data_IF_432481729162
#
_entry.id   IF_432481729162
#
_cell.length_a   1.000
_cell.length_b   1.000
_cell.length_c   1.000
_cell.angle_alpha   90.00
_cell.angle_beta   90.00
_cell.angle_gamma   90.00
#
_symmetry.space_group_name_H-M   'P 1'
#
loop_
_entity.id
_entity.type
_entity.pdbx_description
1 polymer ?
#
# COMPACT_ATOMS: atom_id res chain seq x y z
N UNK A 1 -13.33 -14.44 -22.23
CA UNK A 1 -12.87 -12.86 -21.70
C UNK A 1 -13.69 -12.77 -20.20
N UNK A 2 -13.35 -12.41 -18.95
CA UNK A 2 -14.11 -11.98 -17.95
C UNK A 2 -14.34 -10.42 -18.38
N UNK A 3 -16.01 -10.21 -18.33
CA UNK A 3 -16.75 -8.54 -18.26
C UNK A 3 -15.42 -7.98 -16.94
N UNK A 4 -15.49 -6.61 -17.19
CA UNK A 4 -15.17 -5.70 -16.33
C UNK A 4 -15.57 -5.91 -14.74
N UNK A 5 -16.71 -5.57 -14.76
CA UNK A 5 -17.35 -6.21 -13.77
C UNK A 5 -16.60 -7.19 -12.41
N UNK A 6 -16.77 -8.58 -13.65
CA UNK A 6 -15.85 -9.79 -13.01
C UNK A 6 -14.16 -9.91 -12.63
N UNK A 7 -13.59 -9.05 -13.68
CA UNK A 7 -12.21 -8.29 -13.28
C UNK A 7 -12.57 -7.77 -11.51
N UNK A 8 -12.88 -6.66 -11.68
CA UNK A 8 -13.57 -6.05 -10.53
C UNK A 8 -13.35 -6.74 -9.39
N UNK A 9 -14.25 -7.44 -9.17
CA UNK A 9 -14.96 -8.72 -8.39
C UNK A 9 -13.98 -9.67 -7.88
N UNK A 10 -13.61 -10.38 -8.81
CA UNK A 10 -12.15 -11.09 -8.72
C UNK A 10 -10.88 -10.61 -7.74
N UNK A 11 -10.58 -9.11 -8.06
CA UNK A 11 -9.37 -8.30 -7.52
C UNK A 11 -10.31 -8.05 -6.04
N UNK A 12 -11.29 -7.71 -5.90
CA UNK A 12 -11.69 -7.16 -4.51
C UNK A 12 -12.34 -7.96 -3.39
N UNK A 13 -12.43 -9.47 -4.14
CA UNK A 13 -12.62 -10.49 -3.10
C UNK A 13 -11.30 -10.82 -2.35
N UNK A 14 -10.06 -11.06 -2.26
CA UNK A 14 -9.00 -11.34 -2.01
C UNK A 14 -7.69 -10.72 -1.79
N UNK A 15 -6.85 -10.99 -1.14
CA UNK A 15 -5.44 -10.04 -0.81
C UNK A 15 -5.01 -10.09 -2.16
N UNK A 16 -4.15 -8.95 -2.66
CA UNK A 16 -3.60 -9.06 -4.00
C UNK A 16 -2.53 -9.68 -4.17
N UNK A 17 -1.64 -9.88 -3.34
CA UNK A 17 -0.65 -10.61 -3.40
C UNK A 17 0.23 -9.98 -3.97
N UNK A 18 1.01 -11.01 -5.34
CA UNK A 18 1.63 -10.81 -6.54
C UNK A 18 1.15 -10.87 -7.61
N UNK A 19 -0.19 -10.37 -7.40
CA UNK A 19 -1.02 -10.61 -9.17
C UNK A 19 -0.70 -9.46 -9.81
N UNK A 20 -0.23 -9.83 -11.13
CA UNK A 20 0.35 -9.03 -12.10
C UNK A 20 -0.49 -7.79 -12.37
N UNK A 21 -0.22 -6.73 -12.72
CA UNK A 21 -0.97 -5.05 -12.92
C UNK A 21 -2.25 -5.25 -13.64
N UNK A 22 -2.33 -6.54 -14.62
CA UNK A 22 -3.37 -6.17 -15.63
C UNK A 22 -4.92 -6.96 -15.12
N UNK A 23 -4.58 -7.31 -13.63
CA UNK A 23 -5.37 -8.00 -12.89
C UNK A 23 -5.78 -6.84 -12.55
N UNK A 24 -6.00 -5.26 -12.27
CA UNK A 24 -6.69 -4.40 -11.79
C UNK A 24 -7.39 -4.33 -12.45
N UNK A 25 -8.89 -4.40 -12.44
CA UNK A 25 -9.98 -3.43 -13.18
C UNK A 25 -9.52 -2.17 -13.88
N UNK A 26 -9.95 -1.84 -15.08
CA UNK A 26 -9.50 -0.89 -15.88
C UNK A 26 -8.12 -1.23 -16.58
N UNK A 27 -7.31 -1.50 -16.29
CA UNK A 27 -6.18 -2.49 -16.57
C UNK A 27 -5.74 -3.43 -17.45
N UNK A 28 -6.04 -3.32 -19.28
CA UNK A 28 -5.75 -3.93 -20.07
C UNK A 28 -4.54 -4.48 -20.36
N UNK A 29 -3.89 -5.31 -20.90
CA UNK A 29 -3.21 -5.52 -21.64
C UNK A 29 -1.95 -4.28 -22.05
N UNK A 30 -2.62 -3.69 -22.96
CA UNK A 30 -1.99 -2.12 -23.81
C UNK A 30 -1.39 -1.49 -22.41
N UNK A 31 -2.21 -0.82 -21.56
CA UNK A 31 -2.02 -0.25 -20.33
C UNK A 31 -0.91 -0.93 -19.06
N UNK A 32 -1.41 -1.89 -19.45
CA UNK A 32 -0.09 -2.99 -18.50
C UNK A 32 1.34 -2.92 -18.90
N UNK A 33 0.86 -3.28 -20.39
CA UNK A 33 2.67 -3.25 -20.56
C UNK A 33 3.36 -1.58 -20.41
N UNK A 34 2.33 -0.98 -20.99
CA UNK A 34 3.31 0.64 -20.45
C UNK A 34 3.48 0.94 -19.14
N UNK A 35 2.78 0.18 -18.22
CA UNK A 35 2.77 0.30 -16.75
C UNK A 35 4.27 -0.53 -15.96
N UNK A 36 4.39 -1.52 -16.72
CA UNK A 36 5.68 -2.58 -16.50
C UNK A 36 7.07 -2.11 -17.19
N UNK A 37 6.90 -1.17 -18.30
CA UNK A 37 7.71 -0.54 -18.91
C UNK A 37 7.89 0.55 -18.16
N UNK A 38 6.70 1.52 -17.02
CA UNK A 38 7.39 2.53 -16.07
C UNK A 38 7.54 1.70 -14.78
N UNK A 39 7.75 0.70 -14.77
CA UNK A 39 8.19 -0.28 -13.38
C UNK A 39 7.19 -0.68 -12.38
N UNK A 40 5.85 -0.25 -12.95
CA UNK A 40 4.67 -1.03 -12.20
C UNK A 40 4.41 -2.71 -12.49
N UNK A 41 5.12 -3.46 -12.52
CA UNK A 41 5.03 -4.72 -12.96
C UNK A 41 3.60 -5.68 -12.05
N UNK A 42 3.82 -5.29 -10.21
CA UNK A 42 2.96 -5.77 -9.96
C UNK A 42 1.26 -5.29 -9.19
N UNK A 43 0.62 -5.59 -8.84
CA UNK A 43 -0.84 -4.51 -8.36
C UNK A 43 -0.41 -4.01 -7.22
N UNK A 44 0.49 -4.50 -6.14
CA UNK A 44 1.04 -4.09 -5.06
C UNK A 44 1.85 -2.50 -5.76
N UNK A 45 2.49 -2.32 -6.72
CA UNK A 45 3.22 -1.41 -7.06
C UNK A 45 1.82 0.17 -7.45
N UNK A 46 0.85 -0.27 -7.90
CA UNK A 46 0.01 0.36 -8.42
C UNK A 46 -0.86 0.89 -7.20
N UNK A 47 -0.99 0.24 -5.86
CA UNK A 47 -1.60 0.54 -4.89
C UNK A 47 -0.55 1.36 -4.10
N UNK A 48 0.54 0.71 -3.80
CA UNK A 48 1.55 1.86 -3.92
C UNK A 48 1.57 3.24 -3.71
N UNK A 49 1.57 3.37 -5.39
CA UNK A 49 1.10 4.66 -6.17
C UNK A 49 0.00 5.55 -5.35
N UNK A 50 -1.63 4.68 -5.27
CA UNK A 50 -2.21 5.46 -4.91
C UNK A 50 -2.59 5.41 -3.45
N UNK A 51 -1.75 4.72 -2.43
CA UNK A 51 -1.47 5.41 -0.92
C UNK A 51 -0.55 6.35 -0.92
N UNK A 52 0.25 6.59 -1.75
CA UNK A 52 1.44 7.55 -1.72
C UNK A 52 0.50 8.76 -2.14
N UNK A 53 -0.66 8.68 -3.12
CA UNK A 53 -1.35 10.11 -3.22
C UNK A 53 -2.64 9.96 -2.43
N UNK A 54 -2.24 9.82 -1.28
CA UNK A 54 -3.46 9.56 -0.37
C UNK A 54 -4.80 9.24 -0.50
N UNK A 55 -5.04 8.16 -1.57
CA UNK A 55 -5.97 7.22 -2.23
C UNK A 55 -6.79 8.83 -3.16
N UNK A 56 -6.02 9.93 -3.16
CA UNK A 56 -6.87 11.43 -4.03
C UNK A 56 -7.17 10.98 -5.41
N UNK A 57 -8.43 10.35 -5.47
CA UNK A 57 -9.36 10.28 -7.14
C UNK A 57 -8.81 11.03 -8.22
N UNK A 58 -8.25 12.43 -8.76
CA UNK A 58 -7.87 13.18 -9.11
C UNK A 58 -6.28 13.12 -9.66
N UNK A 59 -5.39 13.41 -8.43
CA UNK A 59 -4.05 13.07 -8.31
C UNK A 59 -3.91 11.62 -9.00
N UNK A 60 -4.46 10.23 -8.31
CA UNK A 60 -4.24 9.36 -9.53
C UNK A 60 -4.53 9.13 -10.68
N UNK A 61 -5.94 9.52 -10.88
CA UNK A 61 -6.32 9.37 -12.48
C UNK A 61 -5.54 9.92 -13.12
N UNK A 62 -4.76 11.00 -12.84
CA UNK A 62 -4.27 12.34 -13.76
C UNK A 62 -2.85 11.54 -13.61
N UNK A 63 -1.96 10.92 -12.28
CA UNK A 63 -0.84 10.05 -12.61
C UNK A 63 -1.37 9.08 -13.81
N UNK A 64 -2.11 8.14 -13.38
CA UNK A 64 -2.37 6.83 -14.58
C UNK A 64 -2.24 7.01 -15.79
N UNK A 65 -2.98 8.40 -16.09
CA UNK A 65 -3.11 8.72 -17.59
C UNK A 65 -1.87 9.37 -17.85
N UNK A 66 -0.90 9.78 -17.28
CA UNK A 66 0.05 10.30 -17.27
C UNK A 66 1.52 9.33 -17.77
N UNK A 67 1.28 7.89 -16.85
CA UNK A 67 2.04 7.36 -16.87
C UNK A 67 1.80 5.87 -18.30
N UNK A 68 0.52 5.63 -18.37
CA UNK A 68 -0.13 4.66 -19.44
C UNK A 68 -0.65 5.26 -20.84
N UNK A 69 -1.56 6.80 -20.44
CA UNK A 69 -2.10 6.87 -21.12
C UNK A 69 -4.08 6.48 -21.29
N UNK A 70 -4.12 6.12 -19.67
CA UNK A 70 -5.29 5.61 -19.42
C UNK A 70 -6.31 6.74 -19.82
N UNK A 71 -7.73 6.14 -20.42
CA UNK A 71 -8.37 7.12 -20.55
C UNK A 71 -9.58 7.18 -19.04
N UNK A 72 -10.32 8.31 -19.73
CA UNK A 72 -11.33 8.50 -17.95
C UNK A 72 -12.21 7.58 -17.33
N UNK A 73 -12.37 6.45 -18.29
CA UNK A 73 -13.36 4.87 -17.56
C UNK A 73 -12.08 3.99 -17.15
N UNK A 74 -10.86 3.73 -18.01
CA UNK A 74 -10.00 2.74 -17.31
C UNK A 74 -9.59 3.49 -15.95
N UNK A 75 -9.16 5.00 -15.76
CA UNK A 75 -8.49 5.51 -14.63
C UNK A 75 -9.47 5.14 -13.70
N UNK A 76 -11.05 5.68 -13.87
CA UNK A 76 -11.91 5.65 -12.85
C UNK A 76 -12.26 4.21 -11.98
N UNK A 77 -12.29 3.34 -13.44
CA UNK A 77 -12.29 1.55 -12.76
C UNK A 77 -11.47 1.08 -11.86
N UNK A 78 -9.93 1.62 -12.31
CA UNK A 78 -8.72 1.53 -11.74
C UNK A 78 -8.56 1.82 -10.41
N UNK A 79 -9.19 2.63 -9.91
CA UNK A 79 -9.49 4.08 -8.78
C UNK A 79 -10.31 3.40 -7.69
N UNK A 80 -11.73 3.02 -8.24
CA UNK A 80 -12.83 2.24 -7.62
C UNK A 80 -12.20 0.66 -7.14
N UNK A 81 -11.61 -0.14 -8.15
CA UNK A 81 -11.01 -1.27 -7.40
C UNK A 81 -10.22 -1.43 -6.69
N UNK A 82 -9.10 -0.15 -6.46
CA UNK A 82 -7.93 -0.28 -5.29
C UNK A 82 -8.59 0.83 -4.12
N UNK A 83 -9.90 1.34 -4.73
CA UNK A 83 -10.64 2.25 -3.02
C UNK A 83 -11.32 0.63 -2.68
N UNK A 84 -11.88 -0.01 -3.17
CA UNK A 84 -12.87 -1.11 -2.50
C UNK A 84 -11.94 -2.23 -1.70
N UNK A 85 -11.12 -2.63 -2.83
CA UNK A 85 -9.70 -3.45 -2.09
C UNK A 85 -9.15 -2.90 -0.94
N UNK A 86 -8.69 -1.48 -0.70
CA UNK A 86 -8.76 -0.59 0.46
C UNK A 86 -9.18 -0.85 1.90
N UNK A 87 -10.86 -0.75 1.27
CA UNK A 87 -12.06 -0.55 2.40
C UNK A 87 -11.70 -1.85 2.73
N UNK A 88 -11.72 -2.97 1.97
CA UNK A 88 -11.91 -4.66 3.13
C UNK A 88 -10.59 -4.94 3.81
N UNK A 89 -9.37 -4.45 3.07
CA UNK A 89 -8.07 -5.49 3.42
C UNK A 89 -7.10 -4.25 3.95
N UNK A 90 -7.13 -2.65 4.12
CA UNK A 90 -6.41 -2.10 4.87
C UNK A 90 -7.08 -1.34 5.81
N UNK A 91 -8.45 -1.06 5.74
CA UNK A 91 -9.48 -0.49 6.59
C UNK A 91 -10.37 -1.08 7.85
N UNK A 92 -11.01 -2.22 7.17
CA UNK A 92 -11.98 -2.61 7.68
C UNK A 92 -11.84 -3.89 8.82
N UNK A 93 -12.32 -3.58 10.07
CA UNK A 93 -12.12 -4.35 11.19
C UNK A 93 -12.87 -5.21 11.72
N UNK A 94 -13.52 -6.00 10.64
CA UNK A 94 -14.72 -6.72 10.44
C UNK A 94 -14.21 -8.19 9.65
N UNK A 95 -13.51 -7.47 8.53
CA UNK A 95 -13.07 -8.95 7.62
C UNK A 95 -11.47 -9.20 7.36
N UNK A 96 -10.72 -9.07 8.31
CA UNK A 96 -9.29 -9.83 8.94
C UNK A 96 -9.98 -10.99 9.94
N UNK A 97 -10.53 -12.15 9.35
CA UNK A 97 -10.56 -13.40 9.88
C UNK A 97 -9.03 -14.34 10.27
N UNK A 98 -8.48 -13.07 11.67
CA UNK A 98 -7.10 -13.62 11.69
C UNK A 98 -7.80 -14.68 13.08
N UNK A 99 -6.89 -15.61 13.08
CA UNK A 99 -6.79 -16.93 14.05
C UNK A 99 -6.87 -16.06 15.15
N UNK A 100 -7.24 -15.18 15.71
CA UNK A 100 -7.38 -14.92 17.69
C UNK A 100 -7.03 -16.77 18.05
N UNK A 101 -5.51 -16.26 18.57
CA UNK A 101 -4.73 -17.00 19.79
C UNK A 101 -5.08 -16.60 20.44
N UNK A 102 -5.83 -17.22 21.92
CA UNK A 102 -6.48 -16.61 23.79
C UNK A 102 -5.68 -15.88 23.91
N UNK A 103 -4.37 -15.76 23.79
CA UNK A 103 -3.31 -15.16 24.63
C UNK A 103 -3.47 -13.71 23.77
N UNK A 104 -3.49 -11.95 24.34
CA UNK A 104 -2.74 -11.18 24.07
C UNK A 104 -1.72 -11.19 23.66
N UNK A 105 -1.41 -10.79 22.38
CA UNK A 105 0.11 -10.35 21.83
C UNK A 105 0.87 -9.22 22.50
N UNK A 106 1.60 -9.96 23.52
CA UNK A 106 2.47 -9.03 24.37
C UNK A 106 3.65 -7.80 23.95
N UNK A 107 3.87 -7.54 22.42
CA UNK A 107 4.62 -6.91 21.99
C UNK A 107 3.42 -5.70 21.36
N UNK A 108 4.43 -4.67 21.04
CA UNK A 108 3.64 -3.42 20.13
C UNK A 108 3.33 -3.97 18.52
N UNK A 109 4.91 -4.88 18.19
CA UNK A 109 4.84 -5.14 16.60
C UNK A 109 3.62 -6.19 16.30
N UNK A 110 3.40 -6.95 17.69
CA UNK A 110 2.53 -8.22 17.30
C UNK A 110 1.40 -7.54 17.13
N UNK A 111 0.59 -6.61 17.99
CA UNK A 111 -0.80 -6.57 18.14
C UNK A 111 -0.75 -5.24 16.89
N UNK A 112 0.35 -4.93 16.52
CA UNK A 112 -0.05 -3.99 15.26
C UNK A 112 -0.09 -5.09 14.13
N UNK A 113 0.40 -5.98 13.73
CA UNK A 113 0.05 -7.27 12.69
C UNK A 113 -0.98 -7.74 12.40
N UNK A 114 -1.71 -7.36 14.05
CA UNK A 114 -3.07 -8.40 13.93
C UNK A 114 -4.18 -7.22 13.50
N UNK A 115 -3.83 -6.01 13.00
CA UNK A 115 -5.06 -5.01 13.06
C UNK A 115 -4.65 -4.72 11.82
N UNK A 116 -6.02 -4.02 11.24
CA UNK A 116 -5.77 -2.70 9.51
C UNK A 116 -4.69 -2.08 10.06
N UNK A 117 -4.51 -1.84 9.06
CA UNK A 117 -3.47 -0.17 9.12
C UNK A 117 -4.55 0.80 9.41
N UNK A 118 -5.45 1.24 8.73
CA UNK A 118 -6.68 1.79 8.93
C UNK A 118 -6.13 3.36 8.66
N UNK A 119 -6.41 4.27 9.21
CA UNK A 119 -6.54 5.55 9.47
C UNK A 119 -4.99 6.12 10.40
N UNK A 120 -4.61 5.29 10.89
CA UNK A 120 -3.27 5.31 12.19
C UNK A 120 -2.29 6.30 11.39
N UNK A 121 -2.06 7.22 12.42
CA UNK A 121 -0.48 8.55 11.97
C UNK A 121 0.45 7.37 12.13
N UNK A 122 2.08 8.32 11.32
CA UNK A 122 2.66 8.05 11.36
C UNK A 122 3.73 7.10 12.35
N UNK A 123 3.43 8.36 13.53
CA UNK A 123 3.67 7.55 14.76
C UNK A 123 3.44 6.88 15.70
N UNK A 124 2.69 6.12 15.32
CA UNK A 124 2.13 4.78 15.58
C UNK A 124 2.86 3.54 15.03
N UNK A 125 3.65 3.62 13.90
CA UNK A 125 4.70 2.71 12.83
C UNK A 125 5.69 2.47 14.12
N UNK A 126 5.62 1.21 14.18
CA UNK A 126 7.13 0.32 14.70
C UNK A 126 8.45 0.91 14.55
N UNK A 127 9.15 1.53 15.46
CA UNK A 127 10.58 2.22 14.86
C UNK A 127 10.44 4.12 14.69
N UNK A 128 9.20 4.26 14.88
CA UNK A 128 8.56 5.55 14.69
C UNK A 128 8.23 6.44 16.04
N UNK A 129 8.96 6.99 16.47
CA UNK A 129 9.12 8.10 17.82
C UNK A 129 8.36 8.86 17.48
N UNK A 130 7.42 10.31 18.32
CA UNK A 130 7.32 11.49 18.41
C UNK A 130 7.90 12.33 17.23
N UNK A 131 9.23 12.34 17.47
CA UNK A 131 10.71 13.26 17.03
C UNK A 131 10.61 12.93 15.24
N UNK A 132 10.33 11.53 15.17
CA UNK A 132 11.17 11.07 13.71
C UNK A 132 9.25 11.19 12.91
N UNK A 133 8.26 11.02 13.38
CA UNK A 133 7.09 10.73 13.14
C UNK A 133 6.85 12.49 12.80
N UNK A 134 7.30 13.33 13.45
CA UNK A 134 6.56 14.93 13.28
C UNK A 134 7.83 15.19 11.60
N UNK A 135 8.69 15.27 11.76
CA UNK A 135 9.67 14.96 10.53
C UNK A 135 8.95 13.95 9.32
N UNK A 136 8.45 13.58 9.27
CA UNK A 136 7.95 12.70 8.39
C UNK A 136 6.70 13.28 7.99
N UNK A 137 5.79 13.77 8.98
CA UNK A 137 4.49 14.40 8.80
C UNK A 137 4.91 15.67 7.79
N UNK A 138 6.30 16.48 8.24
CA UNK A 138 6.46 17.40 7.57
C UNK A 138 7.16 16.72 5.97
N UNK A 139 7.48 16.25 5.98
CA UNK A 139 7.64 15.86 4.51
C UNK A 139 6.54 15.03 4.07
N UNK A 140 5.34 15.09 4.30
CA UNK A 140 4.26 14.98 3.74
C UNK A 140 3.63 13.34 3.83
N UNK A 141 4.33 12.58 4.87
CA UNK A 141 3.94 10.72 5.65
C UNK A 141 3.30 11.61 6.73
N UNK A 142 2.08 11.81 6.29
CA UNK A 142 1.14 12.23 7.79
C UNK A 142 0.69 10.73 8.18
N UNK A 143 0.04 9.92 7.20
CA UNK A 143 -0.19 8.42 8.21
C UNK A 143 0.20 7.12 8.04
N UNK A 144 0.47 6.10 8.32
CA UNK A 144 0.77 4.74 8.36
C UNK A 144 0.83 4.80 6.83
N UNK A 145 -0.45 4.61 6.33
CA UNK A 145 -0.73 4.32 4.83
C UNK A 145 0.32 4.75 3.55
N UNK A 146 0.61 5.95 4.11
CA UNK A 146 1.12 7.01 2.78
C UNK A 146 3.19 6.14 3.08
N UNK A 147 3.53 5.92 3.96
CA UNK A 147 4.53 5.48 3.87
C UNK A 147 4.69 3.62 3.73
N UNK A 148 3.85 3.08 4.00
CA UNK A 148 3.00 2.07 2.96
C UNK A 148 3.15 2.05 1.80
N UNK A 149 2.50 3.07 0.95
CA UNK A 149 2.74 3.19 -0.15
C UNK A 149 4.07 3.57 -0.47
N UNK A 150 4.95 4.01 0.25
CA UNK A 150 6.58 4.32 -0.21
C UNK A 150 7.39 3.38 -0.02
N UNK A 151 6.77 2.42 0.77
CA UNK A 151 7.45 0.98 1.06
C UNK A 151 6.86 0.51 0.05
N UNK A 152 6.32 0.15 -0.49
CA UNK A 152 5.58 -0.52 -2.05
C UNK A 152 5.99 0.00 -3.50
N UNK A 153 6.33 1.63 -3.61
CA UNK A 153 6.74 1.83 -4.41
C UNK A 153 8.50 1.43 -4.46
N UNK A 154 9.07 1.15 -3.34
CA UNK A 154 10.58 1.12 -3.35
C UNK A 154 10.62 -1.01 -3.59
N UNK A 155 9.47 -1.68 -4.29
CA UNK A 155 9.27 -2.69 -4.24
C UNK A 155 9.90 -3.40 -2.93
N UNK A 156 9.41 -3.07 -1.72
CA UNK A 156 9.37 -4.04 -0.80
C UNK A 156 10.95 -3.90 -0.36
N UNK A 157 12.08 -3.07 -0.98
CA UNK A 157 13.77 -3.46 -0.63
C UNK A 157 14.11 -2.55 0.52
N UNK A 158 14.81 -3.88 1.31
CA UNK A 158 15.13 -3.24 2.68
C UNK A 158 16.30 -2.71 2.85
N UNK A 159 16.58 -2.38 1.79
CA UNK A 159 17.98 -1.47 1.70
C UNK A 159 17.50 -0.10 1.32
N UNK A 160 16.74 0.14 0.35
CA UNK A 160 16.33 1.86 0.11
C UNK A 160 15.19 1.78 0.65
N UNK A 161 14.77 0.85 1.30
CA UNK A 161 13.37 1.62 2.44
C UNK A 161 13.99 2.22 3.80
N UNK A 162 15.12 1.47 4.21
CA UNK A 162 15.98 1.94 5.30
C UNK A 162 16.64 3.22 4.88
N UNK A 163 17.22 3.39 4.04
CA UNK A 163 17.91 4.18 3.32
C UNK A 163 17.39 5.31 3.29
N UNK A 164 16.14 5.42 2.62
CA UNK A 164 15.01 6.40 2.34
C UNK A 164 14.55 7.20 3.97
N UNK A 165 14.14 6.13 4.99
CA UNK A 165 13.25 6.12 5.82
C UNK A 165 14.61 6.90 7.33
N UNK A 166 15.38 6.91 6.80
CA UNK A 166 17.23 7.75 7.88
C UNK A 166 17.52 8.45 7.04
N UNK A 167 17.21 8.97 5.92
CA UNK A 167 17.33 10.45 5.26
C UNK A 167 16.18 11.38 5.36
N UNK A 168 14.98 10.49 5.48
CA UNK A 168 14.09 11.62 5.34
C UNK A 168 13.34 12.07 7.05
N UNK A 169 13.75 10.98 7.91
CA UNK A 169 13.27 11.53 9.31
C UNK A 169 14.30 11.39 10.45
N UNK A 170 15.60 11.09 9.67
CA UNK A 170 16.91 10.77 10.70
C UNK A 170 16.53 9.75 12.00
N UNK A 171 15.86 8.70 11.72
CA UNK A 171 15.94 7.79 12.40
C UNK A 171 17.05 6.57 12.78
N UNK A 172 16.84 5.80 13.92
CA UNK A 172 18.23 5.20 14.04
C UNK A 172 18.37 4.13 12.97
N UNK A 173 19.07 3.35 12.84
CA UNK A 173 19.37 2.26 12.03
C UNK A 173 18.56 0.87 12.75
N UNK A 174 18.36 1.20 14.03
CA UNK A 174 17.46 0.25 14.08
C UNK A 174 15.84 0.23 14.31
N UNK A 175 15.51 1.52 13.89
CA UNK A 175 13.92 2.30 14.41
C UNK A 175 13.87 2.01 12.75
N UNK A 176 14.55 1.83 11.41
CA UNK A 176 14.78 1.70 10.43
C UNK A 176 14.18 0.52 9.79
N UNK A 177 14.61 -0.73 10.46
CA UNK A 177 14.70 -1.62 10.84
C UNK A 177 13.52 -2.47 11.40
N UNK A 178 13.16 -1.73 12.48
CA UNK A 178 11.84 -2.22 12.78
C UNK A 178 10.82 -1.91 12.26
N UNK A 179 10.51 -0.52 11.69
CA UNK A 179 9.44 -0.14 10.53
C UNK A 179 9.45 -1.10 9.36
N UNK A 180 10.85 -1.06 8.69
CA UNK A 180 10.67 -2.58 7.50
C UNK A 180 9.88 -3.66 7.70
N UNK A 181 10.81 -4.13 9.35
CA UNK A 181 10.00 -5.63 9.37
C UNK A 181 8.59 -5.57 9.22
N UNK A 182 8.34 -4.11 10.25
CA UNK A 182 6.63 -4.39 10.34
C UNK A 182 5.92 -4.03 9.10
N UNK A 183 6.08 -3.19 8.20
CA UNK A 183 5.68 -3.16 7.22
C UNK A 183 5.95 -4.58 5.95
N UNK A 184 6.59 -4.82 5.43
CA UNK A 184 6.71 -6.05 5.45
C UNK A 184 6.27 -7.51 6.35
N UNK A 185 6.31 -7.28 7.51
CA UNK A 185 5.44 -8.86 8.06
C UNK A 185 3.70 -8.44 7.77
N UNK A 186 3.31 -7.09 8.09
CA UNK A 186 1.88 -6.65 7.27
C UNK A 186 1.55 -6.55 5.85
N UNK A 187 2.50 -6.85 4.87
CA UNK A 187 2.24 -6.86 3.90
C UNK A 187 2.18 -8.81 3.35
N UNK A 188 2.96 -9.75 4.18
CA UNK A 188 3.03 -10.98 4.05
C UNK A 188 1.69 -11.48 4.45
N UNK A 189 1.00 -10.36 5.29
CA UNK A 189 -0.35 -11.05 5.91
C UNK A 189 -1.80 -10.36 4.95
N UNK A 190 -1.54 -9.04 4.43
CA UNK A 190 -2.69 -8.41 3.80
C UNK A 190 -2.48 -7.75 2.53
N UNK A 191 -1.53 -7.67 2.05
CA UNK A 191 -1.24 -7.03 0.59
C UNK A 191 -0.50 -8.24 -0.33
#
# INVERSE_FOLDING_TARGET
>A
MSGPTQVHENFVSEPMGLKPVTKLAGIGETLGKRLVAAGFEKAYAVLGQFLFLKKDEEHFRDWLKSTCLANSKDSSACWECLNEWCSKFLFDTNNTKIPRTSDKPTDKHENFVIEPLGEKLVTELPGIGKVHGKRLVDAGFDKAYVVLGKFLLLKKDRGLFRKWLEETCSVSSKGSLDCWNYLYDYCTNFV
#
